data_IF_208618048611
#
_entry.id   IF_208618048611
#
_cell.length_a   1.000
_cell.length_b   1.000
_cell.length_c   1.000
_cell.angle_alpha   90.00
_cell.angle_beta   90.00
_cell.angle_gamma   90.00
#
_symmetry.space_group_name_H-M   'P 1'
#
loop_
_entity.id
_entity.type
_entity.pdbx_description
1 polymer ?
#
# COMPACT_ATOMS: atom_id res chain seq x y z
N UNK A 1 -17.43 21.60 12.35
CA UNK A 1 -16.23 21.12 12.24
C UNK A 1 -15.70 19.96 13.07
N UNK A 2 -14.98 20.49 14.55
CA UNK A 2 -15.05 19.62 15.31
C UNK A 2 -16.22 18.98 15.63
N UNK A 3 -17.27 19.31 15.77
CA UNK A 3 -18.47 19.48 17.00
C UNK A 3 -18.75 17.90 15.31
N UNK A 4 -18.81 18.01 13.91
CA UNK A 4 -19.34 16.67 13.75
C UNK A 4 -18.31 15.59 13.30
N UNK A 5 -16.74 16.22 13.50
CA UNK A 5 -16.18 15.07 13.41
C UNK A 5 -16.36 13.94 14.78
N UNK A 6 -16.50 14.48 15.47
CA UNK A 6 -17.11 14.04 16.92
C UNK A 6 -18.34 13.04 17.21
N UNK A 7 -19.39 13.46 16.43
CA UNK A 7 -20.56 12.39 16.32
C UNK A 7 -20.55 11.59 15.31
N UNK A 8 -19.22 11.86 14.55
CA UNK A 8 -19.41 10.55 13.13
C UNK A 8 -19.26 9.13 13.83
N UNK A 9 -19.52 8.40 13.00
CA UNK A 9 -19.43 6.63 13.20
C UNK A 9 -18.26 6.30 13.08
N UNK A 10 -16.67 6.36 13.64
CA UNK A 10 -15.72 5.68 12.97
C UNK A 10 -15.99 4.03 12.87
N UNK A 11 -16.72 3.76 13.61
CA UNK A 11 -16.57 2.06 14.09
C UNK A 11 -17.11 1.30 12.78
N UNK A 12 -17.91 2.07 11.71
CA UNK A 12 -18.65 1.70 11.21
C UNK A 12 -19.53 0.17 10.80
N UNK A 13 -19.96 0.01 11.86
CA UNK A 13 -20.71 -1.80 11.75
C UNK A 13 -21.09 -2.08 10.74
N UNK A 14 -22.32 -1.30 10.11
CA UNK A 14 -22.82 -1.60 9.08
C UNK A 14 -22.46 -1.10 7.52
N UNK A 15 -21.05 -0.71 7.50
CA UNK A 15 -20.60 -0.62 6.47
C UNK A 15 -20.35 -2.01 5.56
N UNK A 16 -20.79 -2.74 4.49
CA UNK A 16 -20.21 -3.73 3.80
C UNK A 16 -19.09 -3.12 2.94
N UNK A 17 -18.37 -3.82 3.08
CA UNK A 17 -16.64 -3.73 1.85
C UNK A 17 -17.00 -4.02 0.76
N UNK A 18 -17.20 -3.08 -0.36
CA UNK A 18 -17.80 -3.26 -1.73
C UNK A 18 -16.09 -4.33 -2.07
N UNK A 19 -16.56 -5.35 -2.73
CA UNK A 19 -15.55 -6.43 -3.65
C UNK A 19 -14.66 -5.74 -4.30
N UNK A 20 -15.02 -4.24 -5.10
CA UNK A 20 -14.46 -3.50 -6.38
C UNK A 20 -12.87 -3.53 -6.19
N UNK A 21 -12.53 -2.64 -6.31
CA UNK A 21 -11.04 -1.87 -6.69
C UNK A 21 -10.39 -2.56 -5.48
N UNK A 22 -11.05 -3.08 -4.18
CA UNK A 22 -9.61 -3.94 -3.15
C UNK A 22 -9.58 -5.44 -3.33
N UNK A 23 -10.20 -5.99 -4.26
CA UNK A 23 -9.76 -7.35 -5.24
C UNK A 23 -9.02 -7.62 -5.78
N UNK A 24 -8.29 -6.14 -6.96
CA UNK A 24 -7.76 -6.53 -8.06
C UNK A 24 -6.07 -6.93 -7.09
N UNK A 25 -5.91 -6.83 -5.66
CA UNK A 25 -4.32 -7.37 -5.47
C UNK A 25 -4.19 -7.40 -3.99
N UNK A 26 -3.95 -8.82 -3.31
CA UNK A 26 -4.12 -9.03 -1.97
C UNK A 26 -2.57 -7.84 -1.36
N UNK A 27 -3.49 -7.25 -0.55
CA UNK A 27 -2.30 -5.68 0.06
C UNK A 27 -3.05 -6.02 1.54
N UNK A 28 -2.75 -6.44 2.32
CA UNK A 28 -3.05 -6.32 4.11
C UNK A 28 -2.51 -4.98 4.44
N UNK A 29 -3.10 -5.15 5.64
CA UNK A 29 -2.90 -3.68 6.90
C UNK A 29 -3.24 -2.35 5.94
N UNK A 30 -4.16 -2.36 5.73
CA UNK A 30 -4.85 -1.14 4.90
C UNK A 30 -6.06 -0.53 5.89
N UNK A 31 -6.40 0.86 5.87
CA UNK A 31 -7.32 1.03 6.31
C UNK A 31 -8.59 1.43 5.36
N UNK A 32 -10.16 1.24 6.09
CA UNK A 32 -11.02 0.96 5.53
C UNK A 32 -11.27 2.45 4.43
N UNK A 33 -12.26 1.98 3.35
CA UNK A 33 -12.45 4.01 2.57
C UNK A 33 -13.19 4.73 3.09
N UNK A 34 -14.02 3.88 4.27
CA UNK A 34 -14.89 5.00 4.66
C UNK A 34 -13.97 6.03 5.36
N UNK A 35 -13.08 5.65 6.24
CA UNK A 35 -12.24 6.71 6.69
C UNK A 35 -11.71 7.87 5.73
N UNK A 36 -11.04 7.56 4.99
CA UNK A 36 -10.93 8.81 3.81
C UNK A 36 -11.69 9.25 3.31
N UNK A 37 -13.17 9.06 3.27
CA UNK A 37 -13.88 9.50 2.80
C UNK A 37 -14.46 10.44 3.57
N UNK A 38 -15.04 9.96 5.12
CA UNK A 38 -15.45 10.57 5.73
C UNK A 38 -14.75 12.05 6.32
N UNK A 39 -13.35 11.58 5.95
CA UNK A 39 -12.55 12.89 6.28
C UNK A 39 -12.45 13.56 5.56
N UNK A 40 -12.64 13.45 4.29
CA UNK A 40 -12.49 14.48 2.53
C UNK A 40 -13.84 14.78 2.70
N UNK A 41 -14.63 14.60 2.97
CA UNK A 41 -16.27 15.15 3.24
C UNK A 41 -16.74 15.88 4.48
N UNK A 42 -15.72 15.76 5.33
CA UNK A 42 -15.97 16.64 6.66
C UNK A 42 -14.93 17.98 6.71
N UNK A 43 -13.50 17.58 5.96
CA UNK A 43 -12.42 18.66 6.41
C UNK A 43 -12.19 19.31 4.60
N UNK A 44 -12.92 19.12 3.94
CA UNK A 44 -12.29 19.22 2.28
C UNK A 44 -11.49 19.25 2.14
N UNK A 45 -10.72 19.63 0.63
CA UNK A 45 -9.37 20.11 0.11
C UNK A 45 -9.93 21.66 -0.30
N UNK A 46 -9.17 22.35 0.37
CA UNK A 46 -8.74 23.86 -0.18
C UNK A 46 -8.16 23.92 -1.14
N UNK A 47 -8.03 24.72 -2.42
CA UNK A 47 -7.16 24.96 -3.20
C UNK A 47 -5.74 24.10 -3.71
N UNK A 48 -5.81 23.00 -3.72
CA UNK A 48 -4.76 22.07 -3.79
C UNK A 48 -5.52 20.23 -4.42
N UNK A 49 -3.92 19.77 -4.01
CA UNK A 49 -4.46 18.02 -3.87
C UNK A 49 -4.41 17.28 -2.83
N UNK A 50 -4.75 16.44 -2.76
CA UNK A 50 -5.34 15.53 -1.67
C UNK A 50 -3.81 14.54 -1.61
N UNK A 51 -2.89 14.41 -0.68
CA UNK A 51 -1.82 14.14 -0.17
C UNK A 51 -1.63 12.53 0.53
N UNK A 52 -1.53 11.48 0.01
CA UNK A 52 -0.83 10.16 1.64
C UNK A 52 0.68 9.82 1.33
N UNK A 53 1.49 10.51 2.47
CA UNK A 53 2.59 10.12 2.62
C UNK A 53 2.85 8.80 3.16
N UNK A 54 1.95 7.93 2.59
CA UNK A 54 1.84 6.29 3.02
C UNK A 54 0.92 5.55 2.37
N UNK A 55 0.61 6.07 0.34
CA UNK A 55 -0.70 5.82 -0.04
C UNK A 55 -0.59 3.56 0.33
N UNK A 56 0.59 3.35 0.29
CA UNK A 56 0.09 1.36 0.45
C UNK A 56 -0.77 1.40 -1.08
N UNK A 57 -1.49 0.63 -1.20
CA UNK A 57 -2.06 0.40 -2.12
C UNK A 57 -3.19 1.31 -2.55
N UNK A 58 -3.23 2.88 -2.12
CA UNK A 58 -3.71 3.61 -2.86
C UNK A 58 -5.38 4.14 -2.47
N UNK A 59 -5.70 3.44 -1.24
CA UNK A 59 -7.03 3.53 -0.99
C UNK A 59 -7.69 4.95 -0.09
N UNK A 60 -6.50 5.56 -0.25
CA UNK A 60 -7.03 7.55 -0.06
C UNK A 60 -7.13 7.91 -1.59
N UNK A 61 -6.26 7.64 -2.68
CA UNK A 61 -6.01 8.16 -3.57
C UNK A 61 -7.43 8.11 -4.70
N UNK A 62 -7.73 6.56 -4.28
CA UNK A 62 -8.98 5.95 -5.16
C UNK A 62 -10.24 6.55 -4.40
N UNK A 63 -10.25 6.83 -2.93
CA UNK A 63 -11.22 7.54 -2.51
C UNK A 63 -11.53 9.08 -3.15
N UNK A 64 -10.14 9.70 -2.97
CA UNK A 64 -10.00 10.74 -3.72
C UNK A 64 -10.42 11.25 -5.23
N UNK A 65 -10.48 10.14 -6.03
CA UNK A 65 -10.55 9.88 -7.38
C UNK A 65 -12.29 10.21 -7.11
N UNK A 66 -12.81 9.40 -6.79
CA UNK A 66 -14.26 9.16 -6.75
C UNK A 66 -14.79 10.19 -6.20
N UNK A 67 -14.40 11.00 -5.53
CA UNK A 67 -15.25 12.54 -4.94
C UNK A 67 -14.64 13.72 -5.99
N UNK A 68 -14.00 13.36 -6.78
CA UNK A 68 -13.47 14.72 -7.83
C UNK A 68 -12.21 15.12 -7.65
N UNK A 69 -11.71 14.48 -6.76
CA UNK A 69 -10.09 15.59 -6.09
C UNK A 69 -8.86 14.83 -6.97
N UNK A 70 -7.95 15.50 -7.21
CA UNK A 70 -6.63 14.65 -7.56
C UNK A 70 -6.02 14.80 -6.47
N UNK A 71 -5.20 13.93 -6.76
CA UNK A 71 -4.17 13.05 -5.65
C UNK A 71 -2.60 12.81 -5.69
N UNK A 72 -1.62 13.25 -4.53
CA UNK A 72 -0.57 12.51 -4.74
C UNK A 72 -0.76 10.81 -3.67
N UNK A 73 0.59 10.58 -3.96
CA UNK A 73 0.80 9.26 -3.22
C UNK A 73 1.91 8.96 -3.31
N UNK A 74 2.85 9.03 -1.58
CA UNK A 74 4.59 8.58 -1.78
C UNK A 74 3.71 7.03 -1.04
N UNK A 75 5.23 6.00 -1.53
CA UNK A 75 4.94 5.11 -0.77
C UNK A 75 6.73 4.49 -0.87
N UNK A 76 7.42 4.06 0.16
CA UNK A 76 8.22 3.21 -0.34
C UNK A 76 8.29 2.05 -1.20
N UNK A 77 7.77 1.02 -0.84
CA UNK A 77 6.93 -0.23 -1.48
C UNK A 77 6.95 -0.47 -2.77
N UNK A 78 8.19 -0.35 -3.90
CA UNK A 78 7.09 -0.43 -5.28
C UNK A 78 6.13 -1.31 -5.77
N UNK A 79 5.54 -2.45 -4.95
CA UNK A 79 4.49 -3.31 -4.80
C UNK A 79 3.17 -2.33 -4.78
N UNK A 80 3.41 -1.65 -3.17
CA UNK A 80 2.32 -0.45 -3.46
C UNK A 80 1.85 0.67 -4.48
N UNK A 81 3.07 1.10 -4.88
CA UNK A 81 3.27 2.14 -5.99
C UNK A 81 2.35 1.34 -7.23
N UNK A 82 3.23 0.24 -7.47
CA UNK A 82 2.04 -0.49 -8.71
C UNK A 82 0.87 -0.72 -8.28
N UNK A 83 0.34 -1.22 -7.34
CA UNK A 83 -0.92 -1.38 -6.97
C UNK A 83 -2.23 -0.37 -7.38
N UNK A 84 -1.37 0.93 -6.93
CA UNK A 84 -1.53 2.37 -6.56
C UNK A 84 -1.72 2.80 -7.95
N UNK A 85 -0.86 2.96 -8.53
CA UNK A 85 -1.12 3.45 -9.92
C UNK A 85 -2.18 2.78 -10.80
N UNK A 86 -2.27 1.25 -11.24
CA UNK A 86 -3.17 0.80 -11.53
C UNK A 86 -4.63 0.84 -10.97
N UNK A 87 -4.69 1.08 -9.25
CA UNK A 87 -6.03 1.48 -9.20
C UNK A 87 -6.57 2.74 -9.66
N UNK A 88 -5.60 3.92 -10.20
CA UNK A 88 -6.06 5.32 -10.17
C UNK A 88 -5.87 5.74 -11.72
N UNK A 89 -5.35 4.43 -12.68
CA UNK A 89 -5.65 5.05 -14.14
C UNK A 89 -6.58 4.04 -14.45
N UNK A 90 -7.37 4.61 -15.72
CA UNK A 90 -8.05 3.86 -16.31
C UNK A 90 -7.53 2.60 -17.28
N UNK A 91 -7.98 1.51 -17.36
CA UNK A 91 -7.95 0.61 -17.97
C UNK A 91 -7.39 0.67 -19.57
N UNK A 92 -6.81 0.29 -20.01
CA UNK A 92 -7.01 0.63 -21.87
C UNK A 92 -7.89 -0.59 -22.11
N UNK A 93 -8.88 -0.58 -23.26
CA UNK A 93 -8.98 -0.94 -24.19
C UNK A 93 -8.72 -2.29 -24.73
N UNK A 94 -7.87 -2.00 -24.89
CA UNK A 94 -6.62 -3.13 -25.69
C UNK A 94 -5.99 -3.88 -24.58
N UNK A 95 -6.12 -3.76 -23.30
CA UNK A 95 -5.53 -4.85 -22.59
C UNK A 95 -6.02 -6.15 -22.28
N UNK A 96 -7.47 -6.42 -22.78
CA UNK A 96 -7.87 -7.53 -22.71
C UNK A 96 -7.12 -8.18 -24.09
N UNK A 97 -6.77 -8.42 -25.21
CA UNK A 97 -6.03 -8.49 -26.50
C UNK A 97 -4.24 -8.34 -25.85
N UNK A 98 -4.08 -7.54 -24.97
CA UNK A 98 -2.64 -7.71 -24.93
C UNK A 98 -2.37 -8.91 -23.68
N UNK A 99 -3.46 -9.10 -22.83
CA UNK A 99 -3.19 -10.21 -21.71
C UNK A 99 -3.20 -11.67 -22.57
N UNK A 100 -4.24 -11.45 -23.28
CA UNK A 100 -4.42 -12.89 -24.01
C UNK A 100 -3.01 -13.64 -25.29
N UNK A 101 -2.95 -11.84 -25.77
CA UNK A 101 -1.72 -12.41 -26.38
C UNK A 101 0.13 -12.73 -25.43
N UNK A 102 0.06 -11.78 -24.08
CA UNK A 102 0.92 -12.65 -23.67
C UNK A 102 0.50 -13.79 -22.79
N UNK A 103 -0.32 -14.39 -22.74
CA UNK A 103 -0.37 -15.58 -22.39
C UNK A 103 -0.30 -16.55 -23.61
N UNK A 104 -0.83 -16.45 -25.08
CA UNK A 104 -0.07 -17.22 -25.98
C UNK A 104 1.76 -17.25 -26.42
N UNK A 105 2.33 -16.03 -25.90
CA UNK A 105 3.36 -15.66 -26.26
C UNK A 105 4.20 -16.86 -24.88
N UNK A 106 4.07 -16.58 -23.62
CA UNK A 106 4.11 -17.21 -22.18
C UNK A 106 4.22 -18.88 -22.87
N UNK A 107 2.83 -19.66 -23.36
CA UNK A 107 3.27 -20.93 -23.45
C UNK A 107 4.36 -21.39 -24.58
N UNK A 108 4.30 -20.85 -25.65
CA UNK A 108 5.68 -20.68 -26.31
C UNK A 108 6.98 -20.54 -26.02
N UNK A 109 6.74 -19.77 -25.43
CA UNK A 109 8.84 -19.46 -24.46
C UNK A 109 9.62 -20.35 -24.32
N UNK A 110 10.54 -20.50 -24.78
CA UNK A 110 12.10 -21.39 -23.55
C UNK A 110 12.71 -19.95 -22.85
N UNK A 111 12.79 -20.84 -21.62
CA UNK A 111 13.50 -19.42 -20.91
C UNK A 111 14.42 -20.08 -20.32
N UNK A 112 15.48 -19.42 -19.94
CA UNK A 112 16.68 -19.72 -18.78
C UNK A 112 16.60 -19.05 -17.66
N UNK A 113 16.18 -20.47 -16.62
CA UNK A 113 16.40 -20.27 -14.95
C UNK A 113 17.17 -19.82 -14.55
N UNK A 114 18.50 -19.86 -15.10
CA UNK A 114 19.79 -19.56 -14.50
C UNK A 114 19.63 -17.83 -14.36
N UNK A 115 19.02 -16.99 -15.30
CA UNK A 115 18.73 -15.69 -14.54
C UNK A 115 18.26 -15.45 -13.37
N UNK A 116 17.42 -15.92 -12.92
CA UNK A 116 17.04 -15.90 -11.02
C UNK A 116 17.89 -16.32 -10.34
N UNK A 117 18.75 -16.85 -10.36
CA UNK A 117 20.24 -16.33 -9.45
C UNK A 117 19.87 -15.06 -8.40
N UNK A 118 19.63 -14.05 -8.94
CA UNK A 118 19.45 -12.93 -7.97
C UNK A 118 18.50 -13.25 -6.79
N UNK A 119 17.36 -14.02 -7.09
CA UNK A 119 16.00 -14.24 -6.22
C UNK A 119 16.78 -15.44 -4.94
N UNK A 120 17.00 -15.28 -3.53
CA UNK A 120 17.32 -16.16 -2.63
C UNK A 120 16.29 -16.68 -2.16
N UNK A 121 17.00 -17.99 -2.28
CA UNK A 121 16.63 -19.26 -2.11
C UNK A 121 15.13 -19.63 -2.80
N UNK A 122 15.35 -19.16 -4.12
CA UNK A 122 14.17 -19.54 -5.16
C UNK A 122 13.91 -21.29 -5.03
N UNK A 123 14.65 -21.78 -4.80
CA UNK A 123 13.87 -23.40 -5.11
C UNK A 123 13.66 -23.84 -3.29
N UNK A 124 13.47 -22.98 -2.34
CA UNK A 124 12.81 -23.66 -1.48
C UNK A 124 11.69 -22.97 -1.59
N UNK A 125 10.88 -21.61 -2.17
CA UNK A 125 10.32 -21.13 -2.19
C UNK A 125 9.16 -21.44 -3.61
N UNK A 126 9.89 -21.93 -4.87
CA UNK A 126 9.02 -22.03 -5.76
C UNK A 126 9.43 -23.33 -6.40
N UNK A 127 8.78 -24.23 -6.49
CA UNK A 127 9.15 -25.71 -7.37
C UNK A 127 9.43 -25.42 -8.93
N UNK A 128 10.92 -26.15 -9.41
CA UNK A 128 11.34 -25.39 -10.31
C UNK A 128 10.46 -25.53 -11.66
N UNK A 129 8.97 -26.28 -11.93
CA UNK A 129 8.46 -26.18 -12.89
C UNK A 129 7.36 -24.70 -12.73
N UNK A 130 7.35 -24.29 -11.63
CA UNK A 130 6.51 -22.96 -11.35
C UNK A 130 7.42 -21.80 -12.00
N UNK A 131 8.93 -22.23 -11.43
CA UNK A 131 9.58 -21.00 -11.89
C UNK A 131 9.88 -20.79 -13.42
N UNK A 132 10.02 -21.62 -13.88
CA UNK A 132 9.70 -21.69 -15.37
C UNK A 132 8.88 -20.82 -16.26
N UNK A 133 7.58 -21.18 -15.55
CA UNK A 133 6.31 -20.99 -16.01
C UNK A 133 5.89 -19.17 -15.64
N UNK A 134 6.26 -18.76 -14.59
CA UNK A 134 6.74 -17.68 -13.91
C UNK A 134 7.58 -16.35 -15.12
N UNK A 135 8.78 -17.14 -15.03
CA UNK A 135 9.58 -16.62 -15.73
C UNK A 135 9.06 -15.96 -17.61
N UNK A 136 8.53 -17.57 -17.87
CA UNK A 136 8.35 -17.10 -19.45
C UNK A 136 6.91 -15.85 -19.08
N UNK A 137 5.68 -16.16 -18.31
CA UNK A 137 5.00 -14.89 -18.14
C UNK A 137 5.52 -13.51 -18.10
N UNK A 138 6.93 -13.65 -17.19
CA UNK A 138 7.45 -12.08 -17.17
C UNK A 138 8.26 -11.71 -18.01
N UNK A 139 8.63 -12.55 -18.71
CA UNK A 139 9.48 -12.27 -20.35
C UNK A 139 8.31 -11.78 -21.15
N UNK A 140 6.91 -12.60 -21.67
CA UNK A 140 5.94 -12.09 -22.68
C UNK A 140 5.37 -10.73 -21.93
N UNK A 141 5.54 -10.63 -20.52
CA UNK A 141 4.89 -9.08 -20.54
C UNK A 141 6.05 -8.09 -20.73
N UNK A 142 7.09 -8.19 -20.13
CA UNK A 142 8.28 -7.66 -21.16
C UNK A 142 8.33 -7.08 -22.64
N UNK A 143 7.08 -7.72 -23.56
CA UNK A 143 6.85 -6.88 -24.97
C UNK A 143 6.02 -5.39 -24.64
N UNK A 144 5.23 -5.48 -23.71
CA UNK A 144 4.60 -4.33 -22.69
C UNK A 144 5.45 -3.21 -22.04
N UNK A 145 6.70 -3.32 -22.39
CA UNK A 145 7.48 -1.80 -21.55
C UNK A 145 7.01 -0.23 -22.20
N UNK A 146 7.08 -0.06 -23.36
CA UNK A 146 6.69 0.92 -24.26
C UNK A 146 5.13 1.51 -23.79
N UNK A 147 4.27 0.54 -23.38
CA UNK A 147 3.19 1.12 -22.91
C UNK A 147 2.94 0.75 -21.64
N UNK A 148 2.92 1.70 -20.53
CA UNK A 148 3.46 1.79 -19.43
C UNK A 148 2.24 1.38 -18.42
N UNK A 149 0.38 1.49 -19.13
CA UNK A 149 -0.52 1.48 -18.46
C UNK A 149 -0.42 0.04 -18.51
N UNK A 150 -0.76 -0.72 -19.54
CA UNK A 150 -0.61 -1.97 -19.82
C UNK A 150 0.73 -3.09 -19.16
N UNK A 151 1.52 -2.32 -19.56
CA UNK A 151 2.81 -3.29 -18.59
C UNK A 151 2.72 -3.29 -17.01
N UNK A 152 2.24 -1.97 -16.16
CA UNK A 152 2.06 -1.78 -14.97
C UNK A 152 0.85 -2.90 -14.39
N UNK A 153 -0.62 -2.58 -15.32
CA UNK A 153 -1.84 -3.67 -15.33
C UNK A 153 -1.27 -5.20 -14.93
N UNK A 154 -0.39 -5.84 -16.41
CA UNK A 154 -0.13 -7.06 -16.69
C UNK A 154 1.22 -7.70 -15.21
N UNK A 155 1.60 -6.57 -14.82
CA UNK A 155 2.77 -6.64 -13.54
C UNK A 155 1.50 -7.03 -12.28
N UNK A 156 0.80 -5.65 -12.16
CA UNK A 156 0.29 -6.10 -10.77
C UNK A 156 -0.85 -7.91 -10.92
N UNK A 157 -1.26 -8.16 -12.33
CA UNK A 157 -1.75 -9.22 -12.23
C UNK A 157 -0.74 -10.34 -11.77
N UNK A 158 0.74 -10.25 -12.58
CA UNK A 158 1.65 -11.18 -12.06
C UNK A 158 1.92 -11.15 -11.03
N UNK A 159 1.86 -9.97 -10.08
CA UNK A 159 2.55 -9.98 -8.64
C UNK A 159 1.46 -10.65 -8.28
N UNK A 160 -0.22 -10.32 -8.11
CA UNK A 160 -0.84 -10.74 -7.28
C UNK A 160 -1.14 -12.36 -6.97
N UNK A 161 -0.94 -12.72 -7.92
CA UNK A 161 -0.45 -14.75 -7.85
C UNK A 161 0.76 -15.01 -6.98
N UNK A 162 1.69 -14.30 -6.95
CA UNK A 162 2.82 -14.93 -6.81
C UNK A 162 3.03 -15.73 -5.56
N UNK A 163 2.59 -15.27 -4.08
CA UNK A 163 2.20 -15.51 -3.15
C UNK A 163 1.31 -17.08 -3.70
N UNK A 164 0.01 -17.51 -4.43
CA UNK A 164 -0.75 -18.31 -4.48
C UNK A 164 -0.30 -19.69 -4.85
N UNK A 165 1.02 -18.98 -5.92
CA UNK A 165 1.80 -20.21 -6.70
C UNK A 165 3.00 -20.32 -6.33
N UNK A 166 3.65 -19.93 -4.87
CA UNK A 166 4.63 -20.25 -4.22
C UNK A 166 4.55 -21.17 -2.63
N UNK A 167 5.55 -21.11 -2.13
CA UNK A 167 5.40 -22.08 -1.00
C UNK A 167 5.25 -21.32 0.56
N UNK A 168 4.75 -19.84 -0.24
CA UNK A 168 4.56 -19.19 1.01
C UNK A 168 2.93 -19.30 1.73
N UNK A 169 3.23 -19.46 3.11
CA UNK A 169 1.57 -20.25 3.46
C UNK A 169 0.63 -19.44 3.02
N UNK A 170 -0.12 -17.89 3.20
CA UNK A 170 -0.45 -16.80 2.99
C UNK A 170 -0.41 -15.09 2.72
N UNK A 171 -0.38 -14.77 1.91
CA UNK A 171 0.31 -13.15 2.60
C UNK A 171 0.05 -12.61 4.06
N UNK A 172 -0.32 -13.28 4.50
CA UNK A 172 -0.22 -12.90 6.20
C UNK A 172 0.38 -13.72 7.28
N UNK A 173 0.97 -14.70 6.50
CA UNK A 173 1.77 -15.62 7.21
C UNK A 173 3.43 -16.10 6.35
N UNK A 174 4.30 -15.70 6.78
CA UNK A 174 5.63 -15.65 6.37
C UNK A 174 5.89 -17.09 6.92
N UNK A 175 5.63 -18.04 6.03
CA UNK A 175 5.92 -19.71 6.39
C UNK A 175 5.87 -20.72 5.29
N UNK A 176 6.88 -21.47 5.40
CA UNK A 176 6.98 -22.45 3.96
C UNK A 176 6.25 -23.39 3.87
N UNK A 177 5.33 -23.96 2.92
CA UNK A 177 4.21 -24.89 2.84
C UNK A 177 4.90 -25.84 1.52
N UNK A 178 4.26 -27.05 1.83
CA UNK A 178 4.18 -27.60 0.18
C UNK A 178 2.76 -27.54 -0.04
N UNK A 179 2.75 -26.44 -1.51
CA UNK A 179 1.80 -26.49 -2.08
C UNK A 179 1.38 -26.89 -2.93
N UNK A 180 0.56 -27.93 -3.24
CA UNK A 180 0.37 -28.85 -4.59
C UNK A 180 -0.48 -28.11 -5.99
N UNK A 181 0.70 -26.96 -5.85
CA UNK A 181 0.40 -26.39 -7.68
C UNK A 181 1.06 -26.81 -8.79
N UNK A 182 0.12 -27.12 -9.63
CA UNK A 182 1.01 -27.07 -11.14
C UNK A 182 0.95 -26.54 -12.15
N UNK A 183 2.51 -26.75 -13.04
CA UNK A 183 2.47 -25.41 -13.85
C UNK A 183 1.04 -24.82 -14.58
N UNK A 184 0.26 -25.50 -15.35
CA UNK A 184 -0.84 -24.95 -15.87
C UNK A 184 -1.95 -23.90 -14.60
N UNK A 185 -1.39 -24.01 -13.51
CA UNK A 185 -2.18 -23.45 -12.30
C UNK A 185 -1.69 -21.93 -12.72
N UNK A 186 -0.52 -21.63 -13.02
CA UNK A 186 -0.02 -20.43 -13.00
C UNK A 186 -0.39 -19.47 -14.25
N UNK A 187 -0.88 -20.12 -15.26
CA UNK A 187 -1.60 -18.99 -16.32
C UNK A 187 -2.91 -19.26 -15.69
N UNK A 188 -3.78 -20.18 -15.47
CA UNK A 188 -4.98 -20.26 -15.04
C UNK A 188 -5.37 -18.85 -13.95
N UNK A 189 -4.26 -19.06 -13.05
CA UNK A 189 -4.35 -17.41 -11.81
C UNK A 189 -3.99 -16.07 -12.58
N UNK A 190 -2.79 -15.97 -13.36
CA UNK A 190 -2.45 -15.10 -13.68
C UNK A 190 -3.99 -14.27 -15.08
N UNK A 191 -4.62 -15.18 -15.88
CA UNK A 191 -5.84 -15.19 -16.49
C UNK A 191 -7.13 -14.70 -15.66
N UNK A 192 -7.18 -14.92 -14.77
CA UNK A 192 -8.17 -14.90 -13.87
C UNK A 192 -7.76 -13.20 -13.35
N UNK A 193 -6.73 -13.59 -12.60
CA UNK A 193 -6.42 -11.50 -12.28
C UNK A 193 -6.47 -10.60 -13.40
N UNK A 194 -5.87 -10.92 -14.71
CA UNK A 194 -6.37 -9.94 -15.69
C UNK A 194 -7.85 -9.60 -15.56
N UNK A 195 -8.46 -11.13 -15.81
CA UNK A 195 -10.49 -10.73 -16.10
C UNK A 195 -10.75 -9.67 -15.20
N UNK A 196 -10.04 -9.77 -13.68
CA UNK A 196 -10.06 -9.48 -12.51
C UNK A 196 -9.94 -7.96 -12.77
N UNK A 197 -8.95 -7.46 -13.15
CA UNK A 197 -8.23 -6.43 -13.35
C UNK A 197 -9.66 -5.37 -14.73
N UNK A 198 -10.15 -6.03 -15.51
CA UNK A 198 -10.84 -5.51 -17.03
C UNK A 198 -12.65 -5.08 -16.24
N UNK A 199 -12.94 -6.66 -15.70
CA UNK A 199 -14.42 -5.76 -14.62
C UNK A 199 -14.34 -4.90 -13.86
N UNK A 200 -13.26 -4.52 -12.93
CA UNK A 200 -13.28 -3.75 -12.27
C UNK A 200 -12.51 -1.89 -12.65
N UNK A 201 -11.91 -2.39 -13.35
CA UNK A 201 -11.22 -0.41 -13.99
C UNK A 201 -11.67 -0.04 -15.37
N UNK A 202 -12.14 -1.12 -16.39
CA UNK A 202 -12.72 -0.54 -17.58
C UNK A 202 -13.72 1.04 -17.46
N UNK A 203 -14.71 0.26 -16.41
CA UNK A 203 -15.79 1.15 -15.94
C UNK A 203 -15.20 2.58 -15.16
N UNK A 204 -13.72 2.44 -14.93
CA UNK A 204 -13.63 3.26 -13.90
C UNK A 204 -13.78 4.87 -14.19
N UNK A 205 -14.66 5.72 -14.03
CA UNK A 205 -15.09 7.38 -14.21
C UNK A 205 -14.19 7.97 -13.76
N UNK A 206 -12.78 7.65 -13.22
CA UNK A 206 -12.27 8.45 -12.22
C UNK A 206 -11.94 9.58 -13.16
N UNK A 207 -12.64 10.77 -12.85
CA UNK A 207 -12.22 12.22 -13.64
C UNK A 207 -10.91 12.81 -13.32
N UNK A 208 -10.60 12.41 -12.21
CA UNK A 208 -9.30 13.24 -11.75
C UNK A 208 -7.83 12.67 -11.22
N UNK A 209 -6.70 12.88 -11.58
CA UNK A 209 -5.51 12.62 -11.87
C UNK A 209 -4.72 11.79 -10.77
N UNK A 210 -4.01 11.28 -10.24
CA UNK A 210 -3.39 10.82 -9.30
C UNK A 210 -2.03 10.68 -9.62
N UNK A 211 -0.87 11.37 -8.77
CA UNK A 211 0.66 11.32 -8.95
C UNK A 211 1.00 9.92 -7.70
N UNK A 212 2.12 9.09 -8.24
CA UNK A 212 2.33 8.35 -7.62
C UNK A 212 3.85 8.37 -7.30
N UNK A 213 4.71 8.28 -6.29
CA UNK A 213 5.89 8.50 -6.27
C UNK A 213 6.25 7.37 -5.26
N UNK A 214 7.83 6.77 -6.07
CA UNK A 214 7.69 5.13 -4.83
C UNK A 214 9.57 5.90 -4.51
N UNK A 215 9.84 6.62 -3.30
CA UNK A 215 10.04 7.15 -2.38
C UNK A 215 10.16 7.10 -1.10
N UNK A 216 11.37 6.56 -0.57
CA UNK A 216 11.35 6.91 0.98
C UNK A 216 10.70 8.50 1.28
N UNK A 217 9.97 8.22 2.41
CA UNK A 217 9.28 9.30 2.45
C UNK A 217 10.06 10.58 3.42
N UNK A 218 11.15 9.76 4.14
CA UNK A 218 12.03 10.40 5.24
C UNK A 218 12.99 10.70 4.21
N UNK A 219 12.70 10.69 2.54
CA UNK A 219 13.95 11.87 1.72
C UNK A 219 13.21 12.33 0.52
N UNK A 220 11.91 12.54 0.95
CA UNK A 220 11.04 13.36 -0.13
C UNK A 220 11.35 14.78 0.62
N UNK A 221 11.29 15.37 -0.32
CA UNK A 221 11.03 17.47 0.05
C UNK A 221 9.91 17.93 -0.76
N UNK A 222 9.97 19.19 -0.53
CA UNK A 222 8.86 20.04 -1.23
C UNK A 222 8.81 20.12 -2.51
N UNK A 223 10.21 19.89 -3.25
CA UNK A 223 10.14 19.77 -4.44
C UNK A 223 10.03 18.72 -5.81
N UNK A 224 9.68 17.77 -4.69
CA UNK A 224 8.84 16.07 -5.59
C UNK A 224 7.50 16.36 -5.59
N UNK A 225 7.11 17.26 -4.88
CA UNK A 225 5.68 17.32 -4.26
C UNK A 225 5.30 18.62 -5.58
N UNK A 226 4.49 17.87 -6.83
CA UNK A 226 4.00 19.34 -7.92
C UNK A 226 3.62 20.16 -7.51
N UNK A 227 2.34 19.94 -6.44
CA UNK A 227 1.28 20.37 -6.51
C UNK A 227 1.24 20.89 -4.72
N UNK A 228 0.27 21.91 -4.55
CA UNK A 228 -0.21 22.44 -3.00
C UNK A 228 -1.00 21.59 -2.29
N UNK A 229 -0.74 20.99 -1.10
CA UNK A 229 -1.49 20.70 -0.63
C UNK A 229 -2.61 20.78 0.10
N UNK A 230 -4.18 20.46 -0.33
CA UNK A 230 -5.33 21.18 0.70
C UNK A 230 -5.55 20.53 1.31
N UNK A 231 -5.49 19.31 1.52
CA UNK A 231 -5.42 18.13 2.65
C UNK A 231 -4.65 17.07 2.58
N UNK A 232 -3.99 16.31 3.82
CA UNK A 232 -3.45 15.58 4.11
C UNK A 232 -3.84 13.95 4.95
N UNK A 233 -4.40 12.94 4.37
CA UNK A 233 -4.70 11.77 4.88
C UNK A 233 -3.94 10.74 4.91
N UNK A 234 -3.67 10.11 5.78
CA UNK A 234 -3.09 8.92 5.72
C UNK A 234 -3.19 8.06 6.57
N UNK A 235 -2.55 6.47 7.05
CA UNK A 235 -2.32 5.63 7.85
C UNK A 235 -1.17 5.32 7.66
N UNK A 236 0.08 5.60 8.56
CA UNK A 236 1.54 5.18 8.22
C UNK A 236 1.34 3.95 8.87
N UNK A 237 2.53 3.29 8.56
CA UNK A 237 3.04 2.22 8.84
C UNK A 237 3.54 2.25 10.78
N UNK A 238 2.94 1.33 11.22
CA UNK A 238 3.72 1.63 12.79
C UNK A 238 4.08 0.35 13.57
N UNK A 239 4.98 0.52 14.58
CA UNK A 239 5.51 -0.85 14.81
C UNK A 239 4.40 -2.11 15.37
N UNK A 240 5.38 -3.38 14.61
CA UNK A 240 4.53 -4.54 14.79
C UNK A 240 3.09 -4.82 14.27
N UNK A 241 2.75 -3.72 12.99
CA UNK A 241 1.64 -3.39 12.41
C UNK A 241 1.27 -5.04 11.39
N UNK A 242 2.62 -4.57 10.83
CA UNK A 242 2.94 -5.22 9.66
C UNK A 242 4.22 -5.35 8.72
N UNK A 243 4.99 -5.86 8.19
CA UNK A 243 6.16 -6.57 7.70
C UNK A 243 6.48 -6.05 6.27
N UNK A 244 5.54 -5.35 5.29
CA UNK A 244 5.85 -4.69 4.31
C UNK A 244 6.63 -5.44 3.17
N UNK A 245 8.18 -5.25 3.62
CA UNK A 245 9.00 -5.63 2.89
C UNK A 245 8.70 -7.25 2.26
N UNK A 246 8.78 -7.78 4.00
CA UNK A 246 9.37 -9.42 4.15
C UNK A 246 8.02 -9.76 3.61
N UNK A 247 6.68 -9.60 3.59
CA UNK A 247 5.65 -10.85 2.80
C UNK A 247 5.31 -10.21 1.40
N UNK A 248 5.95 -8.81 0.80
CA UNK A 248 6.20 -8.94 -0.53
C UNK A 248 7.48 -8.78 -1.01
N UNK A 249 8.39 -9.49 -0.95
CA UNK A 249 10.00 -9.29 -1.07
C UNK A 249 9.91 -10.83 -2.40
N UNK A 250 9.22 -11.20 -2.67
CA UNK A 250 9.19 -12.05 -3.70
C UNK A 250 8.37 -11.82 -4.92
N UNK A 251 7.28 -10.99 -4.67
CA UNK A 251 6.69 -10.10 -5.41
C UNK A 251 7.98 -9.04 -6.24
N UNK A 252 8.81 -8.18 -5.29
CA UNK A 252 9.64 -7.19 -5.85
C UNK A 252 10.55 -7.71 -6.33
N UNK A 253 11.13 -8.90 -6.40
CA UNK A 253 12.30 -9.76 -7.01
C UNK A 253 11.66 -10.02 -8.27
N UNK A 254 9.89 -11.22 -8.61
CA UNK A 254 10.03 -11.14 -9.77
C UNK A 254 9.63 -10.27 -10.84
N UNK A 255 9.26 -9.07 -9.88
CA UNK A 255 9.73 -7.99 -10.51
C UNK A 255 10.96 -6.94 -11.17
N UNK A 256 11.64 -7.58 -10.65
CA UNK A 256 13.00 -7.02 -10.91
C UNK A 256 13.03 -5.53 -10.29
N UNK A 257 12.31 -5.61 -8.92
CA UNK A 257 12.26 -4.13 -7.99
C UNK A 257 13.13 -5.03 -7.08
N UNK A 258 14.03 -4.04 -5.78
CA UNK A 258 15.28 -4.14 -5.00
C UNK A 258 14.43 -4.18 -3.89
N UNK A 259 14.13 -5.68 -3.01
CA UNK A 259 13.85 -5.81 -1.87
C UNK A 259 14.54 -5.36 -0.47
N UNK A 260 15.93 -5.29 -0.91
CA UNK A 260 16.61 -4.78 0.19
C UNK A 260 16.89 -3.45 0.35
N UNK A 261 16.24 -2.62 -0.42
CA UNK A 261 16.32 -1.16 -0.07
C UNK A 261 15.19 -1.07 0.28
N UNK A 262 13.99 -1.33 0.22
CA UNK A 262 12.98 -1.27 1.08
C UNK A 262 12.93 -2.03 2.48
N UNK A 263 13.72 -3.01 2.60
CA UNK A 263 13.87 -3.75 3.87
C UNK A 263 14.78 -2.54 4.65
N UNK A 264 15.33 -2.23 4.37
CA UNK A 264 16.60 -1.29 4.99
C UNK A 264 16.18 0.21 5.39
N UNK A 265 14.92 0.77 4.92
CA UNK A 265 14.43 2.27 4.82
C UNK A 265 12.62 2.00 5.42
N UNK A 266 12.46 0.28 5.74
CA UNK A 266 10.69 0.66 6.07
C UNK A 266 11.02 1.14 7.49
N UNK A 267 9.43 1.68 7.54
CA UNK A 267 9.36 2.59 8.79
C UNK A 267 8.71 1.25 9.54
N UNK A 268 9.10 0.90 10.99
CA UNK A 268 7.85 0.21 11.47
C UNK A 268 8.64 -1.43 11.62
N UNK A 269 8.71 -1.30 11.12
CA UNK A 269 9.32 -2.71 10.30
C UNK A 269 10.40 -3.61 11.36
N UNK A 270 9.46 -5.20 11.75
CA UNK A 270 10.02 -5.63 13.26
C UNK A 270 11.43 -6.20 13.41
N UNK A 271 12.19 -6.13 12.30
CA UNK A 271 13.32 -6.39 12.12
C UNK A 271 14.02 -5.19 13.06
N UNK A 272 13.86 -4.01 12.62
CA UNK A 272 14.27 -2.96 13.58
C UNK A 272 14.51 -3.08 14.92
N UNK A 273 13.37 -3.43 15.64
CA UNK A 273 12.91 -3.30 16.99
C UNK A 273 13.51 -4.67 17.80
N UNK A 274 14.72 -5.71 17.22
CA UNK A 274 15.48 -6.85 18.09
C UNK A 274 16.40 -6.72 17.20
N UNK A 275 17.56 -5.58 16.66
CA UNK A 275 18.73 -5.71 16.65
C UNK A 275 19.57 -5.08 17.87
N UNK A 276 20.82 -5.20 17.94
CA UNK A 276 21.88 -4.88 18.33
C UNK A 276 21.34 -3.28 19.09
N UNK A 277 21.20 -2.38 17.98
CA UNK A 277 20.62 -1.29 18.45
C UNK A 277 19.20 -0.84 17.68
N UNK A 278 18.64 -1.51 18.57
CA UNK A 278 17.01 -1.48 17.98
C UNK A 278 15.94 -0.32 18.04
N UNK A 279 15.56 0.30 16.95
CA UNK A 279 14.33 1.25 17.24
C UNK A 279 13.75 1.35 18.51
N UNK A 280 13.42 2.07 18.99
CA UNK A 280 12.42 2.33 20.09
C UNK A 280 11.45 3.66 19.71
N UNK A 281 10.75 3.81 20.82
CA UNK A 281 9.74 5.03 20.59
C UNK A 281 9.58 6.09 19.94
N UNK A 282 11.20 6.71 20.24
CA UNK A 282 11.92 7.96 20.20
C UNK A 282 12.37 7.92 18.55
N UNK A 283 12.56 6.49 17.82
CA UNK A 283 12.92 6.65 16.21
C UNK A 283 11.88 6.95 15.85
N UNK A 284 10.83 6.12 16.28
CA UNK A 284 9.06 6.28 15.37
C UNK A 284 8.60 7.99 15.39
N UNK A 285 9.26 8.40 16.55
CA UNK A 285 8.56 9.91 16.72
C UNK A 285 9.26 10.60 15.97
N UNK A 286 10.67 9.97 15.89
CA UNK A 286 11.41 11.27 15.23
C UNK A 286 10.78 11.11 13.47
N UNK A 287 10.78 9.80 13.13
CA UNK A 287 10.49 9.04 11.49
C UNK A 287 8.70 10.16 11.04
N UNK A 288 7.80 9.94 12.28
CA UNK A 288 7.11 10.48 12.01
C UNK A 288 6.95 12.20 12.01
N UNK A 289 7.55 12.75 13.29
CA UNK A 289 7.79 14.38 13.21
C UNK A 289 8.93 14.96 11.60
N UNK A 290 9.35 13.66 11.39
CA UNK A 290 9.80 14.25 9.65
C UNK A 290 9.35 14.31 8.73
N UNK A 291 8.17 13.50 8.73
CA UNK A 291 6.92 13.69 7.73
C UNK A 291 6.20 14.48 8.26
N UNK A 292 5.80 14.73 9.51
CA UNK A 292 5.60 16.23 9.69
C UNK A 292 5.66 17.86 9.35
N UNK A 293 7.17 17.32 8.98
CA UNK A 293 8.22 18.48 9.09
C UNK A 293 7.59 18.78 7.02
N UNK A 294 7.88 17.70 6.53
CA UNK A 294 7.42 17.55 5.02
C UNK A 294 5.63 18.16 4.76
N UNK A 295 4.89 17.36 5.56
CA UNK A 295 3.55 17.89 5.60
C UNK A 295 3.48 19.67 5.64
N UNK A 296 3.91 20.07 6.90
CA UNK A 296 4.41 21.50 7.04
C UNK A 296 4.99 22.75 6.07
N UNK A 297 5.61 21.94 5.09
CA UNK A 297 6.33 22.28 4.01
C UNK A 297 5.15 22.61 2.74
N UNK A 298 4.37 21.19 2.97
CA UNK A 298 3.67 21.43 1.40
C UNK A 298 1.94 21.51 1.57
N UNK A 299 1.55 22.13 2.74
CA UNK A 299 0.23 21.82 2.92
C UNK A 299 -0.06 23.58 2.88
N UNK A 300 -1.34 24.32 2.47
CA UNK A 300 -1.33 25.48 2.31
C UNK A 300 -1.93 25.63 4.11
N UNK A 301 -2.01 27.14 3.73
CA UNK A 301 -2.02 27.51 4.92
C UNK A 301 -3.53 27.57 5.23
N UNK A 302 -3.71 27.15 6.76
CA UNK A 302 -5.28 26.63 7.45
C UNK A 302 -5.59 25.00 7.04
N UNK A 303 -4.76 24.44 5.95
CA UNK A 303 -4.83 23.02 5.85
C UNK A 303 -5.00 21.67 6.72
N UNK A 304 -5.87 20.92 6.28
CA UNK A 304 -5.55 19.85 7.19
C UNK A 304 -4.74 18.94 6.89
N UNK A 305 -4.17 17.99 8.05
CA UNK A 305 -3.64 16.67 8.01
C UNK A 305 -4.52 15.70 9.26
N UNK A 306 -4.94 14.73 8.70
CA UNK A 306 -5.60 13.21 9.34
C UNK A 306 -4.56 12.24 9.36
N UNK A 307 -4.04 11.56 10.66
CA UNK A 307 -3.23 10.19 10.60
C UNK A 307 -4.34 9.42 11.14
N UNK A 308 -4.02 8.26 10.71
CA UNK A 308 -4.74 6.93 11.30
C UNK A 308 -4.19 5.81 11.94
N UNK A 309 -3.63 5.98 12.89
CA UNK A 309 -3.02 4.66 13.95
C UNK A 309 -3.78 4.13 14.87
N UNK A 310 -2.73 3.04 14.70
CA UNK A 310 -3.46 1.77 15.98
C UNK A 310 -2.24 2.25 16.80
N UNK A 311 -2.44 1.16 18.20
CA UNK A 311 -1.19 1.62 19.50
C UNK A 311 -0.27 0.46 18.65
N UNK A 312 0.90 0.57 19.47
CA UNK A 312 2.01 -0.69 19.25
C UNK A 312 2.69 -0.57 20.49
N UNK A 313 3.10 -2.28 20.50
CA UNK A 313 3.69 -2.78 21.58
C UNK A 313 5.25 -2.90 20.94
N UNK A 314 6.32 -2.24 22.24
CA UNK A 314 7.85 -2.16 21.49
C UNK A 314 8.49 -2.25 22.76
N UNK A 315 9.32 -3.63 22.83
CA UNK A 315 10.12 -4.39 24.12
C UNK A 315 8.92 -4.62 24.98
N UNK A 316 7.99 -4.67 25.17
CA UNK A 316 6.79 -5.44 26.53
C UNK A 316 5.92 -3.93 26.64
N UNK A 317 5.64 -2.58 26.24
CA UNK A 317 5.71 -1.48 26.67
C UNK A 317 4.65 -1.12 24.97
N UNK A 318 3.12 -0.56 25.50
CA UNK A 318 2.51 -0.04 24.95
C UNK A 318 2.53 1.31 24.57
N UNK A 319 2.66 1.45 23.42
CA UNK A 319 3.29 2.97 22.66
C UNK A 319 1.93 3.39 22.31
N UNK A 320 1.57 4.45 22.76
CA UNK A 320 0.81 5.80 21.91
C UNK A 320 0.80 6.57 20.47
N UNK A 321 0.73 5.58 19.63
CA UNK A 321 1.29 6.49 18.22
C UNK A 321 0.85 7.59 18.17
N UNK A 322 -0.79 7.88 18.10
CA UNK A 322 -1.37 8.64 18.06
C UNK A 322 -0.95 10.00 19.37
N UNK A 323 -0.61 9.89 20.40
CA UNK A 323 0.23 10.73 21.15
C UNK A 323 1.79 11.74 20.63
N UNK A 324 2.53 10.46 20.42
CA UNK A 324 3.53 10.92 19.55
C UNK A 324 3.48 11.26 18.27
N UNK A 325 2.82 11.40 17.49
CA UNK A 325 2.08 12.74 16.52
C UNK A 325 1.64 13.88 16.56
N UNK A 326 1.14 13.70 17.89
CA UNK A 326 -0.04 15.25 18.79
C UNK A 326 1.59 16.14 18.91
N UNK A 327 2.67 15.01 19.54
CA UNK A 327 3.57 16.01 20.23
C UNK A 327 5.30 16.51 19.22
N UNK A 328 4.70 15.38 18.08
CA UNK A 328 5.28 16.11 16.64
C UNK A 328 4.59 17.46 16.01
N UNK A 329 3.19 17.20 16.05
CA UNK A 329 2.65 18.25 15.72
C UNK A 329 2.41 19.30 16.47
N UNK A 330 2.45 19.58 17.94
CA UNK A 330 2.72 20.93 18.56
C UNK A 330 3.90 21.48 18.41
N UNK A 331 5.01 20.66 18.31
CA UNK A 331 6.90 20.79 18.00
C UNK A 331 6.98 21.77 16.91
N UNK A 332 6.50 21.14 15.80
CA UNK A 332 5.86 22.18 14.37
C UNK A 332 5.37 23.21 13.90
N UNK A 333 4.08 23.46 15.23
CA UNK A 333 3.48 24.41 15.07
C UNK A 333 1.79 24.39 15.06
N UNK A 334 1.56 23.04 14.38
CA UNK A 334 0.25 22.96 14.03
C UNK A 334 -1.12 23.42 15.24
N UNK A 335 -2.01 23.61 15.20
CA UNK A 335 -2.85 23.34 15.89
C UNK A 335 -3.66 22.05 16.35
N UNK A 336 -3.51 21.47 17.30
CA UNK A 336 -4.39 20.19 17.35
C UNK A 336 -5.86 20.11 16.83
N UNK A 337 -6.24 19.90 16.41
CA UNK A 337 -7.81 20.14 15.76
C UNK A 337 -8.78 18.50 16.92
N UNK A 338 -8.36 17.57 17.12
CA UNK A 338 -8.78 16.42 17.58
C UNK A 338 -8.35 14.29 17.73
N UNK A 339 -8.68 14.57 18.11
CA UNK A 339 -8.10 12.94 18.88
C UNK A 339 -9.34 12.24 18.73
N UNK A 340 -9.74 11.05 18.44
CA UNK A 340 -10.89 10.31 18.11
C UNK A 340 -10.53 9.27 18.00
N UNK A 341 -11.17 7.81 19.13
CA UNK A 341 -10.50 6.79 18.86
C UNK A 341 -11.66 5.96 18.39
N UNK A 342 -11.68 4.88 18.22
CA UNK A 342 -12.11 3.82 17.50
C UNK A 342 -12.17 2.27 17.45
N UNK A 343 -13.25 1.54 17.66
CA UNK A 343 -12.71 0.14 17.78
C UNK A 343 -13.00 -0.58 16.19
N UNK A 344 -11.50 -1.92 16.50
CA UNK A 344 -12.09 -2.39 14.78
C UNK A 344 -12.85 -3.41 15.23
N UNK A 345 -13.44 -3.77 14.34
CA UNK A 345 -14.20 -4.99 14.46
C UNK A 345 -13.54 -6.45 14.37
N UNK A 346 -13.55 -7.02 14.93
CA UNK A 346 -12.38 -8.51 14.85
C UNK A 346 -12.39 -9.16 13.05
N UNK A 347 -13.38 -8.96 12.71
CA UNK A 347 -14.24 -9.77 11.16
C UNK A 347 -12.99 -8.95 10.35
N UNK A 348 -12.90 -7.55 10.88
CA UNK A 348 -12.63 -6.80 9.36
C UNK A 348 -10.61 -6.72 9.24
N UNK A 349 -10.02 -7.79 10.27
CA UNK A 349 -8.53 -7.94 10.26
C UNK A 349 -7.97 -8.21 9.47
N UNK A 350 -7.37 -7.70 8.48
CA UNK A 350 -6.48 -8.15 7.42
C UNK A 350 -5.76 -8.68 7.94
N UNK A 351 -4.81 -8.86 9.13
CA UNK A 351 -4.14 -9.06 9.59
C UNK A 351 -4.22 -10.18 11.01
N UNK A 352 -4.06 -10.85 11.55
CA UNK A 352 -4.52 -11.88 12.66
C UNK A 352 -3.10 -12.68 12.96
N UNK A 353 -2.60 -11.77 14.18
CA UNK A 353 -1.26 -12.53 14.86
C UNK A 353 -1.72 -12.05 16.04
N UNK A 354 -1.54 -13.51 17.11
CA UNK A 354 -2.24 -13.40 18.05
C UNK A 354 -1.10 -12.33 19.01
N UNK A 355 0.17 -11.68 18.16
CA UNK A 355 0.65 -10.83 19.16
C UNK A 355 -0.09 -9.37 18.72
N UNK A 356 -0.50 -9.09 18.13
CA UNK A 356 -1.12 -7.81 17.69
C UNK A 356 -2.64 -7.85 17.98
N UNK A 357 -3.02 -8.11 19.07
CA UNK A 357 -3.79 -7.66 19.72
C UNK A 357 -4.63 -6.20 20.23
N UNK A 358 -4.26 -5.52 19.45
CA UNK A 358 -4.44 -4.13 19.16
C UNK A 358 -5.85 -3.40 18.48
N UNK A 359 -7.04 -3.84 19.35
CA UNK A 359 -8.33 -3.83 18.81
C UNK A 359 -8.71 -1.96 18.86
N UNK A 360 -7.56 -1.13 18.90
CA UNK A 360 -8.28 0.24 18.68
C UNK A 360 -7.02 1.09 17.59
N UNK A 361 -7.86 2.04 16.78
CA UNK A 361 -7.29 2.66 16.07
C UNK A 361 -7.44 4.14 16.78
N UNK A 362 -7.01 5.31 16.56
CA UNK A 362 -6.94 6.40 17.02
C UNK A 362 -6.44 7.40 15.48
N UNK A 363 -7.77 8.20 15.57
CA UNK A 363 -7.16 9.01 14.24
C UNK A 363 -7.06 10.46 14.98
N UNK A 364 -6.36 11.44 14.68
CA UNK A 364 -5.44 12.53 15.11
C UNK A 364 -5.75 13.79 13.63
N UNK A 365 -6.39 14.52 14.23
CA UNK A 365 -6.00 15.51 13.09
C UNK A 365 -5.40 16.85 13.58
N UNK A 366 -4.39 17.45 12.70
CA UNK A 366 -4.14 18.47 12.97
C UNK A 366 -4.22 19.63 11.82
N UNK A 367 -3.90 20.88 11.83
CA UNK A 367 -4.08 21.78 11.18
C UNK A 367 -3.17 22.69 11.14
N UNK A 368 -2.73 23.03 9.75
CA UNK A 368 -1.30 23.59 9.53
C UNK A 368 -1.70 25.49 9.89
N UNK A 369 -0.64 26.18 10.45
CA UNK A 369 -1.25 27.82 11.14
C UNK A 369 -1.30 28.54 9.93
#
# INVERSE_FOLDING_TARGET
MLATLKELDWDFKDSRQSKGLHSIHPYPAKFIPQIPSQIIDTLGCPDGVILDPFCGSGTALCVAQSKGYESIGVDLNPIACLISRVKTTPLSTDFVDAYHHALQVAVELEVDVSSLSNIPNIDHWFKKEIQIEVLKLKTAIGLYRDNTVIFDALRAALSSIIVKVSNQDSDTRYAAIDKNISPQKVYSLFENSCINLSQNLIDFDGVSSSIIINKDILKVSKDDIPKKVGLLVTSPPYPNAYEYWLYHKYRMWWLDFDPQSVKKSEIGARAHFFKRNHHTAEDFFHQMKGTLSLANDVLIDSAYAAFVVGRSKIHGEVIDNAQLIIDGAEELGFNIIGRFDRNMNSNRKSFNLSHANIKKETIVVVQKK
#
